data_IF_960762105899
#
_entry.id   IF_960762105899
#
_cell.length_a   1.000
_cell.length_b   1.000
_cell.length_c   1.000
_cell.angle_alpha   90.00
_cell.angle_beta   90.00
_cell.angle_gamma   90.00
#
_symmetry.space_group_name_H-M   'P 1'
#
loop_
_entity.id
_entity.type
_entity.pdbx_description
1 polymer ?
#
# COMPACT_ATOMS: atom_id res chain seq x y z
N UNK A 1 10.44 -4.38 6.22
CA UNK A 1 10.23 -3.71 5.42
C UNK A 1 8.59 -2.77 5.82
N UNK A 2 9.01 -1.41 5.96
CA UNK A 2 7.65 -0.68 6.26
C UNK A 2 7.03 0.06 5.07
N UNK A 3 5.54 -0.19 5.27
CA UNK A 3 4.70 0.65 4.55
C UNK A 3 4.00 1.65 4.70
N UNK A 4 3.76 2.65 3.99
CA UNK A 4 3.71 3.86 4.39
C UNK A 4 2.19 4.39 3.60
N UNK A 5 1.27 2.92 2.99
CA UNK A 5 0.29 3.56 2.72
C UNK A 5 -0.95 3.75 3.88
N UNK A 6 -0.92 3.48 5.17
CA UNK A 6 -1.68 4.45 6.43
C UNK A 6 -1.36 5.80 5.90
N UNK A 7 -0.04 5.82 6.26
CA UNK A 7 0.15 7.35 5.94
C UNK A 7 -0.52 8.14 5.03
N UNK A 8 -0.13 7.53 3.42
CA UNK A 8 -0.48 8.41 2.51
C UNK A 8 -2.31 8.34 2.38
N UNK A 9 -2.93 7.36 2.77
CA UNK A 9 -3.94 7.28 2.51
C UNK A 9 -4.49 8.57 3.44
N UNK A 10 -4.27 8.64 5.05
CA UNK A 10 -4.48 9.68 6.03
C UNK A 10 -4.24 10.92 5.33
N UNK A 11 -3.77 11.31 4.49
CA UNK A 11 -2.94 12.73 3.28
C UNK A 11 -4.13 12.46 2.72
N UNK A 12 -3.94 11.62 1.82
CA UNK A 12 -5.87 11.58 0.81
C UNK A 12 -6.89 11.70 1.34
N UNK A 13 -6.77 11.63 2.87
CA UNK A 13 -8.22 11.17 3.30
C UNK A 13 -8.61 10.25 2.80
N UNK A 14 -8.72 9.07 2.56
CA UNK A 14 -9.31 7.99 1.63
C UNK A 14 -9.26 7.12 2.43
N UNK A 15 -9.95 6.28 2.41
CA UNK A 15 -10.36 4.85 3.63
C UNK A 15 -10.36 3.78 2.48
N UNK A 16 -10.12 2.46 3.59
CA UNK A 16 -9.77 1.44 2.65
C UNK A 16 -10.96 1.03 1.59
N UNK A 17 -12.15 1.43 1.55
CA UNK A 17 -13.15 1.08 0.84
C UNK A 17 -13.19 1.60 -0.12
N UNK A 18 -13.01 3.01 -0.13
CA UNK A 18 -12.52 3.67 -1.76
C UNK A 18 -11.60 3.36 -2.39
N UNK A 19 -9.95 2.74 -1.55
CA UNK A 19 -9.05 2.34 -2.25
C UNK A 19 -9.36 1.23 -2.93
N UNK A 20 -10.27 0.31 -2.57
CA UNK A 20 -10.62 -1.58 -2.96
C UNK A 20 -11.47 -1.09 -3.98
N UNK A 21 -12.43 0.40 -3.99
CA UNK A 21 -13.74 0.09 -4.76
C UNK A 21 -12.83 0.77 -6.18
N UNK A 22 -11.79 1.68 -6.01
CA UNK A 22 -11.36 2.46 -6.88
C UNK A 22 -10.10 1.71 -7.63
N UNK A 23 -9.89 0.91 -7.11
CA UNK A 23 -8.51 0.21 -7.79
C UNK A 23 -8.52 -1.12 -8.22
N UNK A 24 -9.81 -1.93 -7.64
CA UNK A 24 -10.33 -3.51 -7.83
C UNK A 24 -9.32 -4.26 -6.83
N UNK A 25 -8.68 -3.77 -6.00
CA UNK A 25 -7.83 -4.95 -6.06
C UNK A 25 -8.88 -5.07 -4.16
N UNK A 26 -8.19 -6.73 -3.32
CA UNK A 26 -9.51 -7.43 -2.42
C UNK A 26 -8.93 -6.27 -1.35
N UNK A 27 -10.07 -6.15 -0.85
CA UNK A 27 -10.22 -5.12 0.60
C UNK A 27 -9.23 -6.15 1.79
N UNK A 28 -8.93 -6.90 1.59
CA UNK A 28 -8.29 -7.76 2.56
C UNK A 28 -6.87 -7.70 2.43
N UNK A 29 -6.17 -7.81 1.24
CA UNK A 29 -5.13 -6.94 0.78
C UNK A 29 -5.02 -5.70 1.76
N UNK A 30 -5.38 -4.64 0.70
CA UNK A 30 -5.14 -3.42 1.18
C UNK A 30 -4.71 -3.10 3.07
N UNK A 31 -6.34 -3.55 4.00
CA UNK A 31 -5.77 -3.81 5.00
C UNK A 31 -5.19 -4.31 5.68
N UNK A 32 -4.04 -5.68 5.13
CA UNK A 32 -3.12 -6.11 5.77
C UNK A 32 -1.84 -5.28 5.46
N UNK A 33 -1.75 -4.26 4.03
CA UNK A 33 -0.52 -3.60 3.47
C UNK A 33 -1.08 -1.95 4.59
N UNK A 34 -1.98 -1.99 4.83
CA UNK A 34 -2.69 -0.90 6.03
C UNK A 34 -1.83 -1.15 7.23
N UNK A 35 -2.07 -2.15 7.41
CA UNK A 35 -1.43 -2.73 9.42
C UNK A 35 -0.04 -2.96 8.97
N UNK A 36 0.37 -3.16 8.10
CA UNK A 36 1.81 -3.57 8.05
C UNK A 36 1.80 -4.93 8.69
N UNK A 37 1.20 -5.50 8.18
CA UNK A 37 0.94 -7.20 8.57
C UNK A 37 0.88 -8.14 7.09
N UNK A 38 1.15 -7.79 5.77
CA UNK A 38 1.32 -8.19 4.75
C UNK A 38 2.32 -8.87 4.71
N UNK A 39 2.58 -10.22 3.94
CA UNK A 39 4.05 -10.69 4.30
C UNK A 39 4.29 -10.80 2.87
N UNK A 40 3.41 -11.03 1.75
CA UNK A 40 3.51 -10.68 0.05
C UNK A 40 2.54 -9.73 -0.67
N UNK A 41 2.93 -9.42 -1.31
CA UNK A 41 2.03 -8.65 -2.24
C UNK A 41 2.37 -8.61 -3.87
N UNK A 42 1.00 -8.88 -4.33
CA UNK A 42 1.33 -9.11 -5.81
C UNK A 42 1.56 -7.95 -7.07
N UNK A 43 2.29 -7.69 -8.09
CA UNK A 43 3.27 -6.89 -8.54
C UNK A 43 2.01 -5.78 -9.30
N UNK A 44 1.07 -6.35 -9.25
CA UNK A 44 0.19 -6.11 -10.19
C UNK A 44 -1.02 -4.94 -8.99
N UNK A 45 -1.06 -5.69 -8.03
CA UNK A 45 -1.72 -4.47 -6.56
C UNK A 45 -0.97 -3.63 -6.40
N UNK A 46 0.73 -3.61 -6.53
CA UNK A 46 1.84 -2.56 -6.26
C UNK A 46 1.60 -1.64 -7.46
N UNK A 47 1.38 -1.91 -8.85
CA UNK A 47 1.22 -0.50 -9.66
C UNK A 47 0.10 -0.23 -9.64
N UNK A 48 -1.01 -0.88 -9.38
CA UNK A 48 -2.61 0.12 -9.00
C UNK A 48 -2.57 0.73 -8.10
N UNK A 49 -1.58 0.13 -7.10
CA UNK A 49 -1.93 1.11 -5.59
C UNK A 49 -1.22 2.60 -6.11
N UNK A 50 0.69 2.25 -6.54
CA UNK A 50 1.01 3.14 -6.74
C UNK A 50 0.52 5.01 -8.04
N UNK A 51 -0.21 3.90 -9.18
CA UNK A 51 -0.60 4.93 -10.00
C UNK A 51 -2.00 5.53 -9.21
N UNK A 52 -2.62 5.24 -8.31
CA UNK A 52 -4.29 5.41 -7.86
C UNK A 52 -3.60 6.33 -6.87
N UNK A 53 -2.59 6.15 -5.98
CA UNK A 53 -1.96 6.99 -4.72
C UNK A 53 -1.07 8.29 -5.81
N UNK A 54 -0.84 7.95 -6.68
CA UNK A 54 0.26 8.99 -7.46
C UNK A 54 1.52 9.64 -6.26
N UNK A 55 2.20 7.74 -6.31
CA UNK A 55 3.57 7.95 -5.50
C UNK A 55 4.19 7.13 -5.98
N UNK A 56 5.49 6.67 -5.77
CA UNK A 56 6.24 5.66 -6.16
C UNK A 56 6.76 4.77 -5.34
N UNK A 57 7.25 3.39 -6.21
CA UNK A 57 7.11 2.42 -4.90
C UNK A 57 7.76 2.86 -3.71
N UNK A 58 9.19 3.69 -4.00
CA UNK A 58 10.16 3.91 -2.87
C UNK A 58 9.29 5.08 -1.91
N UNK A 59 8.10 5.32 -2.08
CA UNK A 59 7.31 6.61 -1.63
C UNK A 59 6.34 5.75 -0.79
N UNK A 60 6.08 4.53 -1.60
CA UNK A 60 4.98 3.42 -0.95
C UNK A 60 5.44 2.60 0.20
N UNK A 61 7.16 2.01 -0.19
CA UNK A 61 7.39 0.60 0.63
C UNK A 61 8.89 1.45 0.91
N UNK A 62 9.34 0.83 2.20
CA UNK A 62 11.17 1.50 2.97
C UNK A 62 11.23 0.26 3.00
N UNK A 63 12.40 -0.37 2.71
CA UNK A 63 13.23 -1.84 2.73
C UNK A 63 13.30 -1.17 4.16
N UNK A 64 13.68 -2.80 5.38
CA UNK A 64 14.57 -2.73 6.65
C UNK A 64 15.86 -2.71 5.88
N UNK A 65 16.47 -2.41 7.44
CA UNK A 65 18.18 -2.66 7.21
C UNK A 65 18.44 -3.89 7.02
N UNK A 66 19.18 -4.12 6.28
CA UNK A 66 19.94 -5.51 6.42
C UNK A 66 21.30 -5.68 7.33
N UNK A 67 20.68 -6.44 7.71
CA UNK A 67 21.94 -7.02 9.05
C UNK A 67 23.02 -8.05 8.86
N UNK A 68 23.74 -8.51 8.19
CA UNK A 68 24.43 -9.69 8.33
C UNK A 68 25.47 -9.58 9.19
#
# INVERSE_FOLDING_TARGET
MKCHLSKIMGVKRLKIADVARDTGINRGTITRLYNETATRVELEALDALCAYLEVSIGELFEAGEFVE
#
